data_IF_295114318061
#
_entry.id   IF_295114318061
#
_cell.length_a   1.000
_cell.length_b   1.000
_cell.length_c   1.000
_cell.angle_alpha   90.00
_cell.angle_beta   90.00
_cell.angle_gamma   90.00
#
_symmetry.space_group_name_H-M   'P 1'
#
loop_
_entity.id
_entity.type
_entity.pdbx_description
1 polymer ?
#
# COMPACT_ATOMS: atom_id res chain seq x y z
N UNK A 1 14.67 -13.01 -8.36
CA UNK A 1 14.43 -13.14 -6.87
C UNK A 1 13.23 -13.09 -6.04
N UNK A 2 13.13 -13.75 -5.02
CA UNK A 2 11.74 -13.72 -4.53
C UNK A 2 11.23 -12.60 -4.23
N UNK A 3 11.42 -11.19 -3.56
CA UNK A 3 11.07 -10.19 -3.32
C UNK A 3 10.34 -9.52 -4.78
N UNK A 4 11.38 -9.66 -5.54
CA UNK A 4 10.50 -8.84 -6.62
C UNK A 4 9.38 -9.65 -7.48
N UNK A 5 9.43 -10.72 -7.26
CA UNK A 5 8.49 -12.13 -7.80
C UNK A 5 7.68 -11.72 -6.74
N UNK A 6 7.20 -11.34 -5.43
CA UNK A 6 6.35 -11.12 -4.57
C UNK A 6 5.83 -9.80 -4.84
N UNK A 7 6.53 -8.91 -5.07
CA UNK A 7 5.63 -7.32 -5.75
C UNK A 7 5.05 -7.67 -7.17
N UNK A 8 5.77 -8.38 -7.70
CA UNK A 8 4.69 -8.50 -9.08
C UNK A 8 3.44 -9.58 -9.05
N UNK A 9 3.47 -9.98 -8.00
CA UNK A 9 2.52 -11.00 -7.75
C UNK A 9 1.52 -10.40 -7.14
N UNK A 10 1.76 -9.75 -6.05
CA UNK A 10 0.56 -8.65 -5.37
C UNK A 10 0.45 -7.65 -6.17
N UNK A 11 0.86 -6.57 -7.10
CA UNK A 11 0.73 -5.80 -8.22
C UNK A 11 -0.52 -5.97 -9.02
N UNK A 12 -0.15 -7.46 -9.54
CA UNK A 12 -1.52 -8.22 -10.76
C UNK A 12 -2.37 -8.34 -10.29
N UNK A 13 -2.53 -8.81 -8.65
CA UNK A 13 -3.63 -9.59 -7.72
C UNK A 13 -4.12 -8.47 -7.57
N UNK A 14 -3.61 -7.07 -7.40
CA UNK A 14 -5.31 -6.13 -6.82
C UNK A 14 -4.73 -4.86 -8.15
N UNK A 15 -4.29 -5.70 -9.14
CA UNK A 15 -4.15 -4.60 -10.70
C UNK A 15 -4.04 -3.41 -10.09
N UNK A 16 -2.39 -2.97 -10.00
CA UNK A 16 -1.97 -2.07 -9.59
C UNK A 16 -0.74 -2.10 -10.64
N UNK A 17 -0.29 -1.02 -11.26
CA UNK A 17 0.76 -0.79 -12.28
C UNK A 17 2.12 -1.60 -11.29
N UNK A 18 3.12 -2.71 -12.02
CA UNK A 18 4.08 -3.27 -11.13
C UNK A 18 4.67 -2.32 -10.75
N UNK A 19 5.22 -1.06 -11.85
CA UNK A 19 6.12 -0.14 -11.76
C UNK A 19 5.74 0.63 -10.90
N UNK A 20 4.90 0.95 -10.46
CA UNK A 20 4.24 1.93 -9.33
C UNK A 20 4.68 1.30 -8.32
N UNK A 21 4.11 -0.05 -8.04
CA UNK A 21 4.15 -0.34 -6.51
C UNK A 21 6.10 -0.75 -6.47
N UNK A 22 6.95 -0.78 -7.27
CA UNK A 22 8.63 -1.28 -7.17
C UNK A 22 8.86 0.41 -6.61
N UNK A 23 8.03 1.11 -7.76
CA UNK A 23 9.26 2.65 -7.33
C UNK A 23 8.69 3.45 -6.10
N UNK A 24 6.94 2.73 -5.15
CA UNK A 24 6.97 2.88 -4.19
C UNK A 24 8.08 2.00 -3.23
N UNK A 25 8.23 0.99 -3.43
CA UNK A 25 9.28 0.18 -2.44
C UNK A 25 10.61 0.68 -2.27
N UNK A 26 11.06 1.24 -3.84
CA UNK A 26 12.25 1.84 -3.38
C UNK A 26 12.13 2.87 -2.98
N UNK A 27 11.49 4.22 -2.67
CA UNK A 27 10.99 5.40 -2.14
C UNK A 27 11.05 5.14 -0.60
N UNK A 28 10.16 4.32 -0.47
CA UNK A 28 9.40 3.60 1.24
C UNK A 28 10.77 3.40 1.78
N UNK A 29 11.94 2.31 1.79
CA UNK A 29 12.39 1.10 2.41
C UNK A 29 13.24 0.91 1.57
N UNK A 30 13.79 1.20 0.00
CA UNK A 30 15.12 0.81 -0.58
C UNK A 30 14.86 -0.64 -0.47
N UNK A 31 13.38 -0.98 -1.00
CA UNK A 31 13.55 -2.45 -1.06
C UNK A 31 13.94 -3.52 0.18
N UNK A 32 13.88 -2.83 1.40
CA UNK A 32 14.49 -3.74 2.84
C UNK A 32 13.06 -3.96 3.16
N UNK A 33 12.60 -5.23 3.24
CA UNK A 33 11.26 -5.71 4.18
C UNK A 33 11.53 -5.69 5.29
N UNK A 34 12.43 -5.52 5.96
CA UNK A 34 12.79 -5.17 7.79
C UNK A 34 12.54 -3.70 7.88
N UNK A 35 12.65 -2.57 7.33
CA UNK A 35 12.97 -1.71 7.54
C UNK A 35 11.67 -1.14 8.43
N UNK A 36 12.31 -0.24 9.27
CA UNK A 36 11.54 0.62 10.76
C UNK A 36 11.55 1.71 10.49
N UNK A 37 11.05 2.81 10.42
CA UNK A 37 10.83 4.24 10.39
C UNK A 37 10.17 4.58 11.23
N UNK A 38 10.10 5.18 12.91
CA UNK A 38 9.15 5.34 13.47
C UNK A 38 7.69 4.68 13.78
N UNK A 39 6.97 5.01 13.23
CA UNK A 39 5.55 4.09 13.50
C UNK A 39 5.15 3.30 12.46
N UNK A 40 5.94 3.33 11.51
CA UNK A 40 6.03 3.00 9.86
C UNK A 40 6.70 1.26 9.74
N UNK A 41 6.50 0.41 9.19
CA UNK A 41 6.94 -0.98 9.17
C UNK A 41 6.93 -2.05 7.62
N UNK A 42 8.17 -2.26 7.95
CA UNK A 42 8.27 -2.94 6.31
C UNK A 42 8.27 -2.28 5.11
N UNK A 43 8.62 -3.27 4.03
CA UNK A 43 9.08 -2.96 2.28
C UNK A 43 8.41 -1.90 2.26
N UNK A 44 6.84 -1.93 2.01
CA UNK A 44 6.46 -0.16 1.74
C UNK A 44 5.51 0.76 3.17
N UNK A 45 6.62 0.75 4.26
CA UNK A 45 6.52 1.61 5.16
C UNK A 45 4.70 2.26 5.48
N UNK A 46 3.90 0.84 6.17
CA UNK A 46 2.94 1.30 6.26
C UNK A 46 2.50 1.37 7.43
N UNK A 47 1.45 2.15 8.18
CA UNK A 47 1.07 1.68 9.95
C UNK A 47 0.17 1.01 9.86
N UNK A 48 0.63 -0.17 11.26
CA UNK A 48 -0.59 -1.05 11.65
C UNK A 48 -2.03 -0.63 11.86
N UNK A 49 -2.63 0.31 12.11
CA UNK A 49 -3.67 1.00 11.80
C UNK A 49 -4.36 0.84 10.09
N UNK A 50 -3.04 1.55 9.62
CA UNK A 50 -4.23 1.35 8.16
C UNK A 50 -3.85 0.32 7.62
N UNK A 51 -3.33 -1.05 7.54
CA UNK A 51 -2.83 -1.95 7.35
C UNK A 51 -4.54 -3.15 8.04
N UNK A 52 -4.58 -2.12 8.97
CA UNK A 52 -5.93 -2.73 10.04
C UNK A 52 -7.34 -2.70 9.25
N UNK A 53 -7.21 -1.38 8.57
CA UNK A 53 -7.86 -0.69 8.02
C UNK A 53 -8.21 -1.48 6.18
N UNK A 54 -7.29 -2.64 6.12
CA UNK A 54 -7.27 -2.99 4.81
C UNK A 54 -7.34 -4.98 5.22
N UNK A 55 -7.86 -4.84 6.11
CA UNK A 55 -8.16 -6.18 7.01
C UNK A 55 -6.74 -7.08 7.65
N UNK A 56 -6.18 -6.54 7.93
CA UNK A 56 -4.45 -7.07 8.29
C UNK A 56 -5.29 -7.24 10.06
N UNK A 57 -4.77 -8.42 10.52
CA UNK A 57 -5.15 -8.80 12.27
C UNK A 57 -3.80 -9.53 12.61
N UNK A 58 -3.07 -9.13 12.32
CA UNK A 58 -1.63 -10.02 12.92
C UNK A 58 -1.12 -8.79 13.83
N UNK A 59 -0.17 -9.45 14.80
CA UNK A 59 0.65 -8.49 15.33
C UNK A 59 1.86 -7.26 14.22
N UNK A 60 1.54 -6.10 14.76
CA UNK A 60 2.73 -4.95 13.83
C UNK A 60 4.09 -5.80 13.32
N UNK A 61 4.16 -6.55 14.22
CA UNK A 61 5.80 -6.88 13.34
C UNK A 61 5.55 -8.01 12.50
N UNK A 62 4.46 -8.54 12.16
CA UNK A 62 4.14 -9.21 11.18
C UNK A 62 4.35 -8.14 9.16
N UNK A 63 4.20 -7.02 9.43
CA UNK A 63 4.52 -5.99 8.53
C UNK A 63 5.78 -6.06 7.93
N UNK A 64 6.75 -6.85 8.67
CA UNK A 64 8.16 -6.72 8.28
C UNK A 64 8.19 -8.17 7.74
N UNK A 65 7.24 -8.68 7.30
CA UNK A 65 7.17 -10.00 6.32
C UNK A 65 6.95 -9.30 4.84
N UNK A 66 7.56 -10.08 3.78
CA UNK A 66 7.54 -9.12 2.44
C UNK A 66 5.52 -9.28 1.73
N UNK A 67 5.38 -10.66 1.92
CA UNK A 67 4.34 -10.80 1.54
C UNK A 67 3.00 -10.48 2.44
N UNK A 68 3.35 -10.25 4.40
CA UNK A 68 2.47 -9.63 4.57
C UNK A 68 2.03 -8.22 4.29
N UNK A 69 3.69 -7.59 4.48
CA UNK A 69 3.14 -6.04 3.84
C UNK A 69 2.75 -5.85 2.43
N UNK A 70 2.74 -6.42 1.86
CA UNK A 70 2.15 -6.27 0.46
C UNK A 70 1.16 -6.94 0.14
N UNK A 71 0.20 -7.43 1.03
CA UNK A 71 -0.81 -7.79 0.96
C UNK A 71 -1.68 -6.94 1.33
N UNK A 72 -1.02 -5.74 2.29
CA UNK A 72 -1.92 -4.88 2.82
C UNK A 72 -2.02 -3.72 2.45
N UNK A 73 -0.68 -3.18 2.09
CA UNK A 73 -0.48 -2.19 1.47
C UNK A 73 -0.52 -2.15 -0.08
N UNK A 74 -0.44 -3.13 -0.54
CA UNK A 74 -0.94 -2.95 -2.12
C UNK A 74 -1.97 -2.39 -1.92
N UNK A 75 -2.82 -3.30 -1.26
CA UNK A 75 -4.60 -3.20 -1.44
C UNK A 75 -4.88 -1.64 -1.22
N UNK A 76 -4.03 -0.19 0.14
CA UNK A 76 -4.15 0.26 0.17
C UNK A 76 -3.49 1.14 -0.76
N UNK A 77 -2.53 1.06 -1.31
CA UNK A 77 -2.22 1.59 -3.05
C UNK A 77 -2.77 1.73 -3.75
N UNK A 78 -3.84 0.65 -3.66
CA UNK A 78 -5.08 0.74 -5.36
C UNK A 78 -6.07 1.78 -5.15
N UNK A 79 -6.17 2.11 -3.91
CA UNK A 79 -7.09 2.93 -3.61
C UNK A 79 -6.49 4.46 -3.94
N UNK A 80 -5.35 4.42 -3.46
CA UNK A 80 -4.72 5.99 -3.99
C UNK A 80 -4.32 6.23 -5.52
N UNK A 81 -4.46 4.46 -6.32
CA UNK A 81 -4.31 4.70 -7.46
C UNK A 81 -5.68 5.11 -8.04
N UNK A 82 -6.42 4.54 -7.71
CA UNK A 82 -7.90 5.17 -8.31
C UNK A 82 -8.25 6.25 -8.62
N UNK A 83 -7.29 6.75 -7.18
CA UNK A 83 -7.97 8.53 -7.30
C UNK A 83 -7.07 8.98 -8.17
N UNK A 84 -5.66 8.57 -8.91
CA UNK A 84 -4.70 9.38 -9.21
C UNK A 84 -4.59 9.62 -10.52
N UNK A 85 -5.80 9.41 -11.16
CA UNK A 85 -6.11 9.62 -12.68
C UNK A 85 -4.69 8.86 -13.67
N UNK A 86 -4.38 7.93 -13.34
CA UNK A 86 -3.16 7.24 -13.96
C UNK A 86 -2.00 7.92 -13.71
N UNK A 87 -1.77 8.94 -12.55
CA UNK A 87 -0.70 9.46 -12.41
C UNK A 87 0.28 8.85 -11.64
N UNK A 88 1.25 8.12 -12.04
CA UNK A 88 1.94 7.18 -10.46
C UNK A 88 2.76 8.39 -9.48
N UNK A 89 3.27 9.71 -9.56
CA UNK A 89 3.51 10.58 -8.58
C UNK A 89 2.56 10.69 -7.39
N UNK A 90 1.14 11.16 -8.63
CA UNK A 90 -0.27 11.47 -7.45
C UNK A 90 -0.86 10.33 -6.91
N UNK A 91 -0.36 9.14 -7.36
CA UNK A 91 -0.65 7.79 -6.24
C UNK A 91 0.25 7.59 -5.18
N UNK A 92 1.45 8.14 -5.04
CA UNK A 92 2.73 8.17 -4.26
C UNK A 92 2.22 9.12 -3.21
N UNK A 93 1.93 10.36 -3.60
CA UNK A 93 1.63 11.11 -3.04
C UNK A 93 0.00 11.25 -1.73
N UNK A 94 -1.17 10.30 -2.72
CA UNK A 94 -2.05 10.29 -1.75
C UNK A 94 -1.60 9.18 -1.15
N UNK A 95 -0.63 8.14 -1.17
CA UNK A 95 -0.41 7.10 -0.28
C UNK A 95 0.07 7.55 1.06
N UNK A 96 0.82 8.30 0.95
CA UNK A 96 2.26 9.71 1.57
C UNK A 96 1.42 9.91 2.69
N UNK A 97 0.54 11.07 2.16
CA UNK A 97 -0.31 11.33 3.21
C UNK A 97 -1.68 11.17 3.61
N UNK A 98 -2.46 9.91 3.13
CA UNK A 98 -3.59 9.18 3.39
C UNK A 98 -4.61 10.19 2.14
N UNK A 99 -5.70 8.96 1.79
CA UNK A 99 -6.56 9.49 0.80
C UNK A 99 -8.11 9.82 1.24
N UNK A 100 -8.14 9.50 3.01
CA UNK A 100 -9.60 8.92 3.42
C UNK A 100 -10.89 10.19 2.86
N UNK A 101 -10.89 11.44 3.04
CA UNK A 101 -10.99 12.43 2.95
C UNK A 101 -11.39 12.76 1.25
N UNK A 102 -10.56 12.48 0.45
CA UNK A 102 -10.52 12.67 -0.76
C UNK A 102 -11.63 11.64 -1.69
N UNK A 103 -11.04 10.38 -0.91
CA UNK A 103 -12.24 8.91 -1.36
C UNK A 103 -13.63 9.49 -1.04
N UNK A 104 -14.03 10.51 0.22
CA UNK A 104 -15.33 10.52 0.98
C UNK A 104 -15.71 11.57 0.11
N UNK A 105 -15.10 12.66 -0.13
CA UNK A 105 -15.31 13.67 -1.24
C UNK A 105 -16.04 13.14 -2.43
N UNK A 106 -15.26 12.45 -3.19
CA UNK A 106 -15.36 11.43 -4.40
C UNK A 106 -16.24 10.63 -4.45
N UNK A 107 -16.99 10.33 -3.29
CA UNK A 107 -18.18 8.77 -2.56
C UNK A 107 -17.59 7.85 -3.24
N UNK A 108 -15.74 7.61 -2.88
CA UNK A 108 -15.31 6.39 -3.23
C UNK A 108 -14.90 5.76 -2.47
N UNK A 109 -14.73 5.74 -0.81
CA UNK A 109 -15.25 4.89 0.14
C UNK A 109 -15.34 3.39 -0.41
N UNK A 110 -16.46 3.11 -0.73
CA UNK A 110 -16.26 1.25 -0.99
C UNK A 110 -15.49 1.20 -2.35
N UNK A 111 -15.17 2.04 -3.26
CA UNK A 111 -14.02 1.35 -4.29
C UNK A 111 -12.70 1.15 -3.90
N UNK A 112 -12.67 2.50 -3.14
CA UNK A 112 -11.28 2.62 -2.59
C UNK A 112 -11.31 1.09 -1.72
N UNK A 113 -11.93 0.80 -0.86
CA UNK A 113 -11.94 -0.15 0.34
C UNK A 113 -11.61 0.56 1.50
N UNK A 114 -12.11 1.51 1.93
CA UNK A 114 -12.06 2.13 3.09
C UNK A 114 -13.14 2.01 3.65
N UNK A 115 -14.03 1.61 3.00
CA UNK A 115 -15.51 1.33 3.70
C UNK A 115 -16.39 -0.27 2.94
N UNK A 116 -16.52 -0.91 3.89
CA UNK A 116 -17.42 -2.36 2.96
C UNK A 116 -18.49 -1.53 2.73
N UNK A 117 -18.93 -2.28 1.46
CA UNK A 117 -19.83 -2.39 0.81
C UNK A 117 -21.46 -2.59 1.96
#
# INVERSE_FOLDING_TARGET
MALRASINQWADHYEVPRTLVHRLAIRESTHNPAARNGPYYGLLQILPETARGMGFTGAPNDLLNADTNLKYAVRYLRGAWLLSDGDHGTAISWYARGYYFEAKRRGMLVETGLRSG
#
